data_IF_087731903637
#
_entry.id   IF_087731903637
#
_cell.length_a   1.000
_cell.length_b   1.000
_cell.length_c   1.000
_cell.angle_alpha   90.00
_cell.angle_beta   90.00
_cell.angle_gamma   90.00
#
_symmetry.space_group_name_H-M   'P 1'
#
loop_
_entity.id
_entity.type
_entity.pdbx_description
1 polymer ?
#
# COMPACT_ATOMS: atom_id res chain seq x y z
N UNK A 1 -24.72 12.39 18.69
CA UNK A 1 -24.07 10.46 18.53
C UNK A 1 -22.70 11.67 17.11
N UNK A 2 -21.69 11.55 18.56
CA UNK A 2 -20.38 12.25 18.02
C UNK A 2 -19.70 11.41 17.02
N UNK A 3 -18.24 12.50 16.65
CA UNK A 3 -17.02 12.16 15.75
C UNK A 3 -16.79 10.86 15.51
N UNK A 4 -16.70 10.51 17.31
CA UNK A 4 -16.00 8.86 17.93
C UNK A 4 -17.12 7.82 17.11
N UNK A 5 -18.21 7.89 16.65
CA UNK A 5 -18.55 6.70 15.92
C UNK A 5 -18.58 6.59 14.78
N UNK A 6 -17.81 7.78 13.57
CA UNK A 6 -18.02 7.95 12.72
C UNK A 6 -16.09 7.42 12.41
N UNK A 7 -15.26 7.95 13.50
CA UNK A 7 -14.08 7.28 13.52
C UNK A 7 -13.80 5.82 13.55
N UNK A 8 -15.10 5.15 14.81
CA UNK A 8 -14.97 3.67 14.68
C UNK A 8 -15.25 3.20 13.92
N UNK A 9 -16.11 3.81 13.28
CA UNK A 9 -17.09 2.51 12.06
C UNK A 9 -15.94 2.62 10.54
N UNK A 10 -15.52 3.77 10.49
CA UNK A 10 -13.87 4.61 9.57
C UNK A 10 -12.69 2.98 10.01
N UNK A 11 -12.36 2.90 10.98
CA UNK A 11 -10.73 2.32 11.91
C UNK A 11 -11.36 0.81 11.66
N UNK A 12 -12.96 0.41 12.28
CA UNK A 12 -13.64 -1.06 12.04
C UNK A 12 -13.62 -1.86 10.74
N UNK A 13 -14.15 -0.98 9.71
CA UNK A 13 -13.84 -1.31 8.46
C UNK A 13 -12.70 -1.55 7.38
N UNK A 14 -11.65 -0.68 7.94
CA UNK A 14 -10.32 -0.48 7.54
C UNK A 14 -9.44 -1.96 8.64
N UNK A 15 -9.90 -2.20 9.84
CA UNK A 15 -9.63 -3.44 10.57
C UNK A 15 -10.43 -4.48 9.72
N UNK A 16 -11.49 -4.74 8.99
CA UNK A 16 -12.40 -5.74 8.33
C UNK A 16 -11.23 -5.99 6.86
N UNK A 17 -11.76 -4.95 6.30
CA UNK A 17 -10.53 -5.62 5.33
C UNK A 17 -9.27 -5.83 5.49
N UNK A 18 -8.14 -5.35 6.26
CA UNK A 18 -6.68 -5.78 6.81
C UNK A 18 -6.73 -6.69 6.93
N UNK A 19 -7.78 -7.21 7.77
CA UNK A 19 -7.97 -8.51 8.28
C UNK A 19 -8.46 -9.91 7.44
N UNK A 20 -8.75 -9.25 6.36
CA UNK A 20 -9.48 -10.44 5.28
C UNK A 20 -8.03 -10.62 4.18
N UNK A 21 -7.34 -9.15 4.05
CA UNK A 21 -5.89 -9.81 2.82
C UNK A 21 -5.30 -10.05 3.90
N UNK A 22 -5.34 -9.74 5.27
CA UNK A 22 -3.97 -10.72 6.16
C UNK A 22 -4.53 -12.39 6.41
N UNK A 23 -5.71 -12.97 6.08
CA UNK A 23 -6.38 -13.81 5.77
C UNK A 23 -5.98 -14.77 4.51
N UNK A 24 -6.52 -14.12 3.46
CA UNK A 24 -5.93 -14.49 2.37
C UNK A 24 -4.49 -14.47 1.72
N UNK A 25 -3.69 -13.52 2.37
CA UNK A 25 -2.36 -13.56 2.22
C UNK A 25 -1.66 -14.35 2.62
N UNK A 26 -2.27 -15.25 3.14
CA UNK A 26 -1.47 -16.88 4.22
C UNK A 26 0.30 -16.41 4.23
N UNK A 27 0.50 -15.30 4.81
CA UNK A 27 1.77 -14.75 4.79
C UNK A 27 2.87 -14.78 3.74
N UNK A 28 2.09 -14.66 2.86
CA UNK A 28 2.78 -14.02 1.55
C UNK A 28 3.38 -12.11 2.00
N UNK A 29 4.50 -11.91 0.96
CA UNK A 29 4.65 -10.63 1.24
C UNK A 29 3.65 -10.23 0.41
N UNK A 30 2.94 -9.08 0.62
CA UNK A 30 1.45 -8.28 -0.09
C UNK A 30 1.91 -6.89 0.18
N UNK A 31 2.10 -6.44 -0.72
CA UNK A 31 2.14 -4.64 -1.51
C UNK A 31 0.31 -4.48 -1.93
N UNK A 32 -0.19 -3.54 -0.98
CA UNK A 32 -1.20 -2.63 -1.44
C UNK A 32 -1.13 -2.02 -2.48
N UNK A 33 -2.09 -1.79 -3.12
CA UNK A 33 -1.76 -1.42 -4.63
C UNK A 33 -3.16 -0.01 -4.89
N UNK A 34 -2.83 0.77 -5.68
CA UNK A 34 -3.56 1.81 -5.83
C UNK A 34 -5.33 1.47 -5.54
N UNK A 35 -5.49 0.26 -6.42
CA UNK A 35 -6.71 -0.25 -6.36
C UNK A 35 -7.20 -0.37 -4.81
N UNK A 36 -6.40 -1.37 -3.77
CA UNK A 36 -6.94 -1.37 -2.55
C UNK A 36 -7.48 -0.18 -1.82
N UNK A 37 -6.50 1.01 -2.18
CA UNK A 37 -6.89 2.22 -1.91
C UNK A 37 -8.47 2.50 -2.12
N UNK A 38 -8.91 2.89 -3.31
CA UNK A 38 -9.44 2.90 -4.46
C UNK A 38 -11.25 2.01 -3.62
N UNK A 39 -11.10 0.81 -2.93
CA UNK A 39 -11.54 0.15 -2.58
C UNK A 39 -11.81 0.43 -0.97
N UNK A 40 -11.41 0.94 -0.20
CA UNK A 40 -11.20 1.00 1.00
C UNK A 40 -11.97 2.67 1.12
N UNK A 41 -11.37 3.47 0.10
CA UNK A 41 -12.59 4.70 -0.03
C UNK A 41 -13.94 4.51 -0.27
N UNK A 42 -14.57 3.49 -1.38
CA UNK A 42 -15.14 2.76 -1.61
C UNK A 42 -16.44 2.36 -0.13
N UNK A 43 -15.33 1.54 0.24
CA UNK A 43 -15.89 0.95 1.55
C UNK A 43 -16.75 2.21 2.45
N UNK A 44 -15.35 2.60 2.80
CA UNK A 44 -15.93 4.19 3.63
C UNK A 44 -17.30 4.81 3.15
N UNK A 45 -17.23 5.34 1.65
CA UNK A 45 -18.05 6.02 1.18
C UNK A 45 -19.55 4.97 1.42
N UNK A 46 -19.82 4.07 1.24
CA UNK A 46 -20.96 3.14 1.41
C UNK A 46 -21.23 3.13 3.29
N UNK A 47 -20.31 3.09 3.56
CA UNK A 47 -20.37 2.83 5.20
C UNK A 47 -21.56 4.18 5.78
N UNK A 48 -20.58 5.54 5.06
CA UNK A 48 -20.94 6.83 5.17
C UNK A 48 -22.44 6.96 4.69
N UNK A 49 -22.69 6.77 3.85
CA UNK A 49 -23.99 6.24 3.22
C UNK A 49 -25.29 5.76 4.01
N UNK A 50 -24.40 4.07 4.22
CA UNK A 50 -25.75 3.66 5.05
C UNK A 50 -26.09 4.08 6.66
N UNK A 51 -25.15 4.78 6.78
CA UNK A 51 -25.19 5.63 8.28
C UNK A 51 -26.28 6.38 8.51
N UNK A 52 -26.67 7.19 6.96
CA UNK A 52 -28.07 8.02 7.05
C UNK A 52 -28.98 6.99 7.21
N UNK A 53 -29.26 5.61 7.05
CA UNK A 53 -30.44 4.69 7.19
C UNK A 53 -31.10 4.90 8.63
N UNK A 54 -32.27 4.12 9.27
CA UNK A 54 -32.46 3.91 10.34
C UNK A 54 -32.04 2.59 11.03
N UNK A 55 -31.22 2.22 10.39
CA UNK A 55 -30.23 0.63 11.07
C UNK A 55 -29.53 0.88 12.39
N UNK A 56 -30.15 -0.08 13.44
CA UNK A 56 -29.00 -0.18 14.41
C UNK A 56 -27.55 0.34 14.03
N UNK A 57 -27.11 0.94 14.67
CA UNK A 57 -25.48 1.53 15.02
C UNK A 57 -24.86 0.11 15.02
N UNK A 58 -24.92 -0.98 15.98
CA UNK A 58 -24.24 -2.14 16.29
C UNK A 58 -24.28 -3.05 15.01
N UNK A 59 -25.35 -2.91 14.17
CA UNK A 59 -25.36 -3.96 12.87
C UNK A 59 -24.46 -3.44 11.67
N UNK A 60 -25.05 -1.92 11.65
CA UNK A 60 -24.11 -1.07 10.36
C UNK A 60 -22.64 -1.62 11.17
N UNK A 61 -21.41 -1.41 12.24
CA UNK A 61 -20.42 -2.25 12.40
C UNK A 61 -20.32 -3.09 12.21
N UNK A 62 -20.91 -4.25 12.33
CA UNK A 62 -20.95 -5.62 12.00
C UNK A 62 -21.21 -6.04 10.97
N UNK A 63 -21.65 -5.30 9.99
CA UNK A 63 -22.14 -5.52 8.41
C UNK A 63 -20.92 -4.90 7.98
N UNK A 64 -20.51 -3.45 7.98
CA UNK A 64 -19.25 -2.84 7.59
C UNK A 64 -17.69 -4.09 8.16
N UNK A 65 -17.72 -4.37 9.25
CA UNK A 65 -16.73 -5.06 9.10
C UNK A 65 -16.56 -6.81 8.49
N UNK A 66 -17.71 -7.27 8.57
CA UNK A 66 -17.92 -8.38 7.52
C UNK A 66 -17.24 -8.41 5.96
N UNK A 67 -18.33 -6.81 5.69
CA UNK A 67 -18.07 -6.60 4.36
C UNK A 67 -16.70 -6.39 3.46
N UNK A 68 -15.96 -6.22 4.46
CA UNK A 68 -14.82 -4.80 4.64
C UNK A 68 -13.50 -6.55 4.70
N UNK A 69 -13.82 -7.29 5.58
CA UNK A 69 -13.56 -8.47 5.32
C UNK A 69 -13.81 -9.80 4.36
N UNK A 70 -14.93 -10.07 3.71
CA UNK A 70 -15.10 -10.39 2.63
C UNK A 70 -14.59 -9.60 1.50
N UNK A 71 -14.50 -8.19 0.54
CA UNK A 71 -14.21 -7.81 0.23
C UNK A 71 -12.13 -7.85 -0.03
N UNK A 72 -12.05 -7.35 1.17
CA UNK A 72 -9.94 -7.77 1.29
C UNK A 72 -9.96 -9.24 1.09
N UNK A 73 -10.61 -10.28 1.86
CA UNK A 73 -10.09 -11.73 1.38
C UNK A 73 -10.56 -12.10 -0.61
N UNK A 74 -11.35 -11.30 -0.77
CA UNK A 74 -11.57 -11.79 -2.71
C UNK A 74 -10.81 -11.18 -3.41
N UNK A 75 -10.68 -9.65 -3.07
CA UNK A 75 -9.39 -9.05 -3.78
C UNK A 75 -8.21 -10.03 -3.62
N UNK A 76 -7.59 -10.19 -2.66
CA UNK A 76 -6.56 -10.37 -2.31
C UNK A 76 -6.59 -11.89 -2.71
N UNK A 77 -7.24 -12.78 -2.45
CA UNK A 77 -7.34 -14.59 -2.85
C UNK A 77 -7.49 -14.46 -4.67
N UNK A 78 -8.37 -13.53 -5.70
CA UNK A 78 -8.21 -13.43 -6.81
C UNK A 78 -6.91 -12.95 -7.34
N UNK A 79 -6.27 -12.06 -6.45
CA UNK A 79 -4.78 -11.91 -7.39
C UNK A 79 -3.49 -12.28 -6.76
N UNK A 80 -3.57 -13.29 -5.60
CA UNK A 80 -3.22 -14.79 -5.32
C UNK A 80 -3.26 -15.88 -6.33
N UNK A 81 -4.31 -16.05 -7.14
CA UNK A 81 -4.12 -17.24 -7.70
C UNK A 81 -3.85 -16.73 -8.92
N UNK A 82 -3.58 -15.71 -9.51
CA UNK A 82 -2.91 -15.47 -10.71
C UNK A 82 -1.62 -15.00 -10.44
N UNK A 83 -0.68 -15.34 -9.54
CA UNK A 83 1.04 -14.88 -9.18
C UNK A 83 1.71 -15.55 -8.50
N UNK A 84 1.94 -16.66 -9.56
CA UNK A 84 2.97 -18.17 -9.54
C UNK A 84 4.36 -17.45 -8.82
N UNK A 85 4.44 -16.64 -7.73
CA UNK A 85 5.47 -16.36 -7.11
C UNK A 85 6.33 -17.46 -6.10
N UNK A 86 6.65 -18.33 -6.31
CA UNK A 86 7.31 -19.43 -5.91
C UNK A 86 8.53 -19.42 -6.19
N UNK A 87 8.93 -18.17 -5.74
CA UNK A 87 10.54 -18.57 -5.09
C UNK A 87 10.57 -19.20 -3.76
N UNK A 88 11.00 -20.79 -3.82
CA UNK A 88 11.17 -21.78 -3.25
C UNK A 88 12.50 -21.70 -3.60
N UNK A 89 13.55 -21.29 -2.37
CA UNK A 89 14.96 -21.76 -2.02
C UNK A 89 14.77 -23.13 -2.11
N UNK A 90 15.89 -23.54 -3.06
CA UNK A 90 15.77 -24.91 -3.11
C UNK A 90 16.74 -25.36 -1.97
N UNK A 91 16.05 -26.70 -0.91
CA UNK A 91 16.90 -26.56 0.17
C UNK A 91 18.42 -27.13 0.22
N UNK A 92 18.99 -27.32 -1.32
CA UNK A 92 20.22 -27.79 -1.48
C UNK A 92 21.02 -26.37 -1.64
N UNK A 93 20.36 -25.45 -1.71
CA UNK A 93 20.68 -24.01 -1.93
C UNK A 93 21.06 -23.38 -0.33
N UNK A 94 20.42 -23.84 0.91
CA UNK A 94 20.40 -23.78 2.10
C UNK A 94 21.81 -23.95 2.71
N UNK A 95 22.46 -22.62 3.71
CA UNK A 95 23.95 -23.12 4.17
C UNK A 95 23.48 -23.75 5.18
N UNK A 96 24.42 -25.00 5.11
CA UNK A 96 24.92 -25.88 5.84
C UNK A 96 24.08 -25.53 7.44
N UNK A 97 24.21 -24.24 8.39
CA UNK A 97 24.12 -23.96 9.81
C UNK A 97 22.09 -24.30 9.56
N UNK A 98 21.51 -23.94 8.51
CA UNK A 98 19.99 -23.91 8.30
C UNK A 98 19.57 -25.10 8.54
N UNK A 99 20.24 -26.13 8.11
CA UNK A 99 19.96 -27.57 8.11
C UNK A 99 20.04 -27.80 9.15
N UNK A 100 20.78 -27.89 10.21
CA UNK A 100 21.12 -28.53 11.34
C UNK A 100 19.99 -28.15 12.30
N UNK A 101 19.80 -27.07 11.85
CA UNK A 101 18.80 -25.96 12.88
C UNK A 101 17.01 -26.24 12.87
N UNK A 102 17.09 -26.88 11.64
CA UNK A 102 15.51 -27.58 11.45
C UNK A 102 15.52 -29.12 11.79
N UNK A 103 16.86 -29.96 12.32
CA UNK A 103 16.61 -31.14 12.57
C UNK A 103 16.62 -31.43 14.17
N UNK A 104 16.99 -30.19 15.21
CA UNK A 104 17.08 -30.18 16.42
C UNK A 104 16.09 -29.59 16.44
N UNK A 105 14.77 -28.76 16.08
CA UNK A 105 13.75 -28.10 16.77
C UNK A 105 12.56 -28.85 17.16
N UNK A 106 12.79 -28.80 18.52
CA UNK A 106 12.07 -29.49 19.50
C UNK A 106 10.38 -28.74 19.54
N UNK A 107 9.58 -29.46 19.27
CA UNK A 107 8.30 -28.97 18.72
C UNK A 107 7.51 -28.01 19.58
N UNK A 108 7.53 -26.97 18.88
CA UNK A 108 6.99 -25.83 20.18
C UNK A 108 5.89 -25.85 20.70
N UNK A 109 5.82 -26.03 21.98
CA UNK A 109 4.10 -25.45 22.83
C UNK A 109 4.03 -24.77 22.08
N UNK A 110 2.02 -26.07 22.22
CA UNK A 110 1.08 -24.69 21.42
C UNK A 110 0.39 -23.90 21.57
N UNK A 111 1.29 -22.85 22.70
CA UNK A 111 1.25 -21.47 23.39
C UNK A 111 2.03 -20.89 22.79
N UNK A 112 3.39 -21.23 22.32
CA UNK A 112 4.61 -20.58 21.36
C UNK A 112 3.96 -20.55 19.92
N UNK A 113 3.29 -21.48 19.20
CA UNK A 113 2.75 -21.92 18.24
C UNK A 113 1.88 -20.69 18.07
N UNK A 114 1.40 -20.54 18.91
CA UNK A 114 -0.18 -19.40 18.92
C UNK A 114 0.25 -18.27 19.05
N UNK A 115 1.57 -17.69 19.84
CA UNK A 115 2.00 -16.44 19.66
C UNK A 115 3.02 -16.00 18.43
N UNK A 116 3.40 -17.14 17.97
CA UNK A 116 4.42 -16.80 16.43
C UNK A 116 2.93 -16.55 15.58
N UNK A 117 2.40 -17.06 15.73
CA UNK A 117 1.07 -16.92 14.74
C UNK A 117 0.33 -15.72 14.41
N UNK A 118 0.28 -15.52 16.23
CA UNK A 118 -0.30 -14.06 16.71
C UNK A 118 0.53 -12.82 15.88
N UNK A 119 1.89 -12.90 16.39
CA UNK A 119 2.81 -12.28 15.96
C UNK A 119 2.69 -11.74 13.90
N UNK A 120 2.97 -12.95 13.63
CA UNK A 120 2.72 -12.87 11.90
C UNK A 120 1.84 -12.44 11.81
N UNK A 121 0.67 -12.50 12.07
CA UNK A 121 -0.71 -11.80 12.03
C UNK A 121 -0.54 -10.26 12.03
N UNK A 122 -0.45 -9.89 13.59
CA UNK A 122 -0.39 -8.47 13.89
C UNK A 122 0.64 -7.97 12.63
N UNK A 123 2.03 -8.52 12.46
CA UNK A 123 3.14 -7.39 11.32
C UNK A 123 2.40 -7.53 10.24
N UNK A 124 1.62 -8.64 9.49
CA UNK A 124 1.20 -7.99 8.09
C UNK A 124 -0.09 -7.08 7.89
N UNK A 125 -0.96 -7.05 9.12
CA UNK A 125 -1.82 -6.19 9.79
C UNK A 125 -1.24 -4.83 9.54
N UNK A 126 -0.36 -4.71 10.28
CA UNK A 126 0.25 -3.38 10.35
C UNK A 126 0.78 -2.95 9.61
N UNK A 127 1.70 -3.80 8.70
CA UNK A 127 2.38 -3.52 7.33
C UNK A 127 1.21 -2.94 6.28
N UNK A 128 0.42 -3.38 6.17
CA UNK A 128 -1.23 -2.82 5.38
C UNK A 128 -1.91 -1.90 5.89
N UNK A 129 -1.93 -1.55 6.86
CA UNK A 129 -2.37 -0.35 7.85
C UNK A 129 -1.84 0.78 7.76
N UNK A 130 -0.35 0.43 7.70
CA UNK A 130 0.71 1.87 7.79
C UNK A 130 0.69 1.81 6.30
N UNK A 131 0.69 1.08 5.24
CA UNK A 131 0.95 1.78 4.01
C UNK A 131 -0.47 2.00 2.99
N UNK A 132 -1.44 1.95 3.80
CA UNK A 132 -2.96 2.76 3.71
C UNK A 132 -2.90 3.74 4.06
N UNK A 133 -2.55 4.07 5.16
CA UNK A 133 -2.25 5.30 6.38
C UNK A 133 -1.75 6.49 5.20
N UNK A 134 -0.05 5.66 5.25
CA UNK A 134 0.64 6.95 4.08
C UNK A 134 0.09 6.72 2.93
N UNK A 135 -0.41 6.34 2.20
CA UNK A 135 -0.66 6.19 0.61
C UNK A 135 -2.20 7.20 1.32
N UNK A 136 -3.12 7.64 1.52
CA UNK A 136 -4.05 8.26 2.19
C UNK A 136 -2.92 9.41 2.36
N UNK A 137 -2.41 9.61 3.41
CA UNK A 137 -1.30 10.99 3.70
C UNK A 137 -0.90 11.59 2.47
N UNK A 138 -0.19 10.81 1.28
CA UNK A 138 0.16 11.15 0.41
C UNK A 138 -0.68 12.24 -0.77
N UNK A 139 -1.49 11.14 -0.78
CA UNK A 139 -2.89 11.37 -1.60
C UNK A 139 -3.49 12.71 -1.24
N UNK A 140 -3.75 12.90 0.08
CA UNK A 140 -4.72 14.43 0.75
C UNK A 140 -3.94 15.38 0.92
N UNK A 141 -2.32 14.97 0.90
CA UNK A 141 -1.61 16.48 1.70
C UNK A 141 -0.73 16.79 0.32
N UNK A 142 -0.09 15.68 -0.22
CA UNK A 142 1.43 15.76 -1.43
C UNK A 142 0.72 16.03 -2.47
N UNK A 143 -0.39 15.15 -3.23
CA UNK A 143 -0.90 15.88 -4.21
C UNK A 143 -1.52 16.52 -4.94
N UNK A 144 -2.53 17.54 -3.63
CA UNK A 144 -3.15 18.89 -3.90
C UNK A 144 -1.73 19.80 -4.66
N UNK A 145 -0.79 19.57 -3.25
CA UNK A 145 0.51 20.23 -3.40
C UNK A 145 1.24 20.30 -4.80
N UNK A 146 1.14 19.06 -5.64
CA UNK A 146 1.90 18.49 -6.43
C UNK A 146 1.34 18.99 -7.90
N UNK A 147 -0.28 18.89 -7.47
CA UNK A 147 -0.89 19.08 -8.82
C UNK A 147 -1.09 20.92 -8.72
N UNK A 148 -1.24 22.19 -7.66
CA UNK A 148 -1.28 23.08 -7.22
C UNK A 148 0.14 23.70 -7.88
N UNK A 149 1.27 23.18 -7.80
CA UNK A 149 2.78 23.38 -8.24
C UNK A 149 2.64 23.36 -9.75
N UNK A 150 2.52 22.34 -10.06
CA UNK A 150 2.11 22.01 -11.42
C UNK A 150 1.30 22.77 -12.40
N UNK A 151 0.29 23.41 -12.09
CA UNK A 151 -0.96 24.44 -12.38
C UNK A 151 -0.28 25.78 -12.73
N UNK A 152 0.35 26.33 -11.58
CA UNK A 152 1.21 27.37 -10.82
C UNK A 152 2.65 27.45 -11.79
N UNK A 153 3.34 26.50 -12.06
CA UNK A 153 4.48 26.51 -12.18
C UNK A 153 4.87 25.49 -13.32
N UNK A 154 5.10 25.84 -14.46
CA UNK A 154 5.29 24.98 -15.27
C UNK A 154 6.70 24.69 -15.31
N UNK A 155 7.41 24.35 -14.60
CA UNK A 155 9.25 24.05 -14.20
C UNK A 155 9.62 23.46 -15.49
N UNK A 156 8.67 22.62 -15.82
CA UNK A 156 9.45 21.45 -17.13
C UNK A 156 9.19 22.25 -18.11
N UNK A 157 8.51 23.70 -18.94
CA UNK A 157 8.59 24.09 -20.08
C UNK A 157 7.63 23.53 -21.08
N UNK A 158 6.49 22.41 -20.51
CA UNK A 158 6.26 21.44 -21.25
C UNK A 158 4.76 21.88 -22.38
N UNK A 159 4.10 22.92 -21.79
CA UNK A 159 3.32 23.79 -22.43
C UNK A 159 3.55 24.99 -23.76
N UNK A 160 5.16 25.08 -24.01
CA UNK A 160 5.68 25.90 -25.02
C UNK A 160 6.30 24.88 -25.37
N UNK A 161 6.64 23.60 -25.47
CA UNK A 161 7.02 22.65 -26.59
C UNK A 161 6.21 22.41 -27.99
N UNK A 162 4.88 22.85 -27.88
CA UNK A 162 3.93 23.02 -29.16
C UNK A 162 3.94 23.84 -30.38
N UNK A 163 5.22 24.47 -29.76
CA UNK A 163 6.23 25.56 -30.80
C UNK A 163 7.35 25.05 -31.76
N UNK A 164 6.98 24.28 -32.87
CA UNK A 164 7.69 23.49 -33.57
C UNK A 164 9.21 23.29 -33.53
N UNK A 165 9.77 22.99 -31.95
CA UNK A 165 11.09 21.89 -32.12
C UNK A 165 11.35 22.54 -30.47
N UNK A 166 11.12 21.15 -29.96
CA UNK A 166 11.83 20.58 -28.76
C UNK A 166 13.28 21.00 -28.50
N UNK A 167 13.98 21.11 -29.44
CA UNK A 167 15.13 21.86 -29.19
C UNK A 167 15.48 23.03 -28.69
N UNK A 168 16.03 22.86 -27.26
CA UNK A 168 17.02 23.95 -26.24
C UNK A 168 18.18 24.71 -27.30
N UNK A 169 17.85 25.95 -27.61
CA UNK A 169 18.71 26.70 -27.93
C UNK A 169 20.25 26.67 -27.27
N UNK A 170 21.24 25.56 -27.70
CA UNK A 170 22.70 26.15 -27.12
C UNK A 170 23.25 27.14 -27.99
N UNK A 171 23.17 28.11 -26.80
CA UNK A 171 24.50 29.08 -27.18
C UNK A 171 25.44 28.60 -27.50
N UNK A 172 25.87 29.07 -28.14
CA UNK A 172 27.26 28.68 -29.10
C UNK A 172 28.51 29.39 -28.30
N UNK A 173 28.78 28.91 -27.08
CA UNK A 173 30.09 29.08 -26.37
C UNK A 173 31.37 29.16 -27.39
N UNK A 174 31.39 30.77 -27.14
CA UNK A 174 32.51 31.73 -28.34
C UNK A 174 33.81 30.19 -28.53
N UNK A 175 33.88 30.09 -29.39
CA UNK A 175 34.84 28.65 -30.29
C UNK A 175 36.52 29.83 -30.70
N UNK A 176 36.56 30.95 -29.49
CA UNK A 176 37.99 31.55 -29.42
C UNK A 176 38.66 30.09 -28.50
N UNK A 177 39.92 29.29 -29.45
CA UNK A 177 40.96 28.86 -29.08
C UNK A 177 41.59 29.11 -27.89
N UNK A 178 41.79 30.80 -27.20
CA UNK A 178 42.20 31.15 -26.12
C UNK A 178 41.67 30.30 -24.61
N UNK A 179 40.00 30.17 -24.53
CA UNK A 179 39.08 29.86 -23.83
C UNK A 179 39.66 28.54 -23.30
N UNK A 180 39.93 27.35 -24.41
CA UNK A 180 40.54 26.33 -24.07
C UNK A 180 41.68 25.91 -23.37
N UNK A 181 42.22 27.04 -23.19
CA UNK A 181 44.48 27.27 -22.27
C UNK A 181 43.49 27.64 -20.98
N UNK A 182 42.76 28.09 -20.64
CA UNK A 182 42.04 28.09 -19.00
C UNK A 182 41.77 27.23 -18.24
N UNK A 183 41.58 26.14 -18.81
CA UNK A 183 40.31 24.82 -17.75
C UNK A 183 41.85 23.92 -17.58
N UNK A 184 42.53 24.02 -18.35
CA UNK A 184 43.65 23.04 -17.79
C UNK A 184 45.40 23.44 -16.69
#
# INVERSE_FOLDING_TARGET
>A
MGILSAAALILLTLAGYSSGVALASRQRPFLPTVLDLLLVLLLWTAAFWLRGSALNHWLLVGIGLLLGLAVGYAATAARLGRVDTRYVIPKSELPAHAREAGETAVAPNLLKRLWRRWNDFAGVMGNIQARLIMGFFYFIFVTPFGLVSRFVSDPLATRQAYDASGWLPKHATDTHIDAAKEQG
#
